data_IF_941341189872
#
_entry.id   IF_941341189872
#
_cell.length_a   1.000
_cell.length_b   1.000
_cell.length_c   1.000
_cell.angle_alpha   90.00
_cell.angle_beta   90.00
_cell.angle_gamma   90.00
#
_symmetry.space_group_name_H-M   'P 1'
#
loop_
_entity.id
_entity.type
_entity.pdbx_description
1 polymer ?
#
# COMPACT_ATOMS: atom_id res chain seq x y z
N UNK A 1 -1.21 -12.08 10.49
CA UNK A 1 0.36 -11.42 9.65
C UNK A 1 -0.23 -11.55 8.38
N UNK A 2 -0.26 -9.79 7.76
CA UNK A 2 -0.74 -10.13 6.56
C UNK A 2 0.38 -9.36 5.48
N UNK A 3 0.52 -10.31 5.12
CA UNK A 3 1.97 -9.87 3.80
C UNK A 3 0.75 -10.20 2.14
N UNK A 4 1.30 -9.25 2.23
CA UNK A 4 0.84 -8.61 0.21
C UNK A 4 1.96 -8.73 -0.44
N UNK A 5 2.32 -9.84 -1.35
CA UNK A 5 3.20 -10.47 -2.27
C UNK A 5 1.96 -9.58 -3.67
N UNK A 6 2.62 -9.12 -4.36
CA UNK A 6 2.16 -9.47 -5.89
C UNK A 6 3.54 -9.55 -6.55
N UNK A 7 3.72 -10.90 -6.22
CA UNK A 7 4.31 -11.97 -7.11
C UNK A 7 4.14 -12.22 -8.45
N UNK A 8 4.30 -11.82 -9.96
CA UNK A 8 4.05 -12.31 -11.30
C UNK A 8 4.73 -11.81 -12.18
N UNK A 9 5.18 -13.06 -12.96
CA UNK A 9 5.79 -12.86 -14.37
C UNK A 9 4.82 -13.37 -15.19
N UNK A 10 4.17 -12.20 -16.17
CA UNK A 10 3.90 -12.51 -17.57
C UNK A 10 4.37 -11.80 -18.48
N UNK A 11 4.17 -12.44 -19.80
CA UNK A 11 4.75 -11.49 -21.05
C UNK A 11 3.96 -10.90 -21.40
N UNK A 12 4.41 -10.10 -22.54
CA UNK A 12 3.86 -8.86 -23.13
C UNK A 12 2.82 -9.22 -23.92
N UNK A 13 1.72 -8.51 -24.10
CA UNK A 13 0.90 -7.61 -25.56
C UNK A 13 0.21 -6.26 -24.85
N UNK A 14 0.59 -5.39 -26.06
CA UNK A 14 0.69 -4.15 -26.29
C UNK A 14 -0.98 -3.86 -26.65
N UNK A 15 -1.65 -2.41 -26.93
CA UNK A 15 -0.96 -1.09 -26.23
C UNK A 15 -2.40 -0.65 -25.46
N UNK A 16 -2.18 0.46 -25.18
CA UNK A 16 -2.94 1.68 -24.33
C UNK A 16 -2.39 2.58 -23.82
N UNK A 17 -2.36 4.25 -23.89
CA UNK A 17 -1.94 5.13 -23.02
C UNK A 17 -3.50 5.72 -21.89
N UNK A 18 -2.89 5.65 -20.66
CA UNK A 18 -4.14 5.96 -19.67
C UNK A 18 -2.52 6.56 -18.80
N UNK A 19 -3.61 7.90 -18.15
CA UNK A 19 -3.13 8.77 -17.21
C UNK A 19 -2.37 8.35 -15.96
N UNK A 20 -1.96 9.15 -14.76
CA UNK A 20 -1.43 8.41 -13.50
C UNK A 20 -2.20 8.67 -12.76
N UNK A 21 -2.92 7.50 -12.92
CA UNK A 21 -3.96 7.04 -11.34
C UNK A 21 -3.54 6.30 -10.64
N UNK A 22 -2.79 6.18 -9.44
CA UNK A 22 -2.24 5.26 -8.50
C UNK A 22 -3.17 4.77 -8.00
N UNK A 23 -3.32 2.86 -8.26
CA UNK A 23 -4.39 2.05 -7.99
C UNK A 23 -4.67 1.80 -6.51
N UNK A 24 -5.02 2.41 -5.31
CA UNK A 24 -5.26 2.21 -3.84
C UNK A 24 -6.50 2.41 -3.85
N UNK A 25 -7.10 0.87 -3.22
CA UNK A 25 -8.17 0.93 -2.61
C UNK A 25 -8.59 0.74 -0.93
N UNK A 26 -9.30 2.05 -0.68
CA UNK A 26 -9.43 2.18 0.99
C UNK A 26 -10.62 1.64 1.06
N UNK A 27 -11.14 1.21 2.33
CA UNK A 27 -12.38 0.93 2.68
C UNK A 27 -12.88 1.65 3.66
N UNK A 28 -13.95 2.11 3.42
CA UNK A 28 -14.74 3.08 4.73
C UNK A 28 -15.46 2.52 4.96
N UNK A 29 -15.93 1.84 6.04
CA UNK A 29 -17.23 1.17 6.78
C UNK A 29 -17.76 2.57 7.92
N UNK A 30 -19.14 1.96 7.67
CA UNK A 30 -20.05 2.89 8.65
C UNK A 30 -20.45 1.97 9.73
N UNK A 31 -20.59 2.25 11.31
CA UNK A 31 -20.65 1.47 12.10
C UNK A 31 -22.46 1.70 12.60
N UNK A 32 -22.90 1.12 12.78
CA UNK A 32 -24.64 0.97 12.73
C UNK A 32 -24.89 1.13 14.37
N UNK A 33 -23.97 0.92 15.33
CA UNK A 33 -24.21 0.43 16.85
C UNK A 33 -23.98 1.91 17.35
N UNK A 34 -23.86 2.73 16.91
CA UNK A 34 -23.66 4.77 17.89
C UNK A 34 -24.73 5.09 17.15
N UNK A 35 -25.83 6.01 17.65
CA UNK A 35 -26.50 6.91 17.29
C UNK A 35 -26.27 8.49 16.24
N UNK A 36 -24.77 8.50 16.22
CA UNK A 36 -24.02 9.41 15.71
C UNK A 36 -23.07 8.20 14.27
N UNK A 37 -23.71 8.22 13.16
CA UNK A 37 -23.32 7.57 12.45
C UNK A 37 -21.59 7.94 12.05
N UNK A 38 -20.95 7.24 12.61
CA UNK A 38 -19.43 7.98 12.36
C UNK A 38 -18.92 6.62 11.08
N UNK A 39 -18.24 7.20 10.33
CA UNK A 39 -17.61 6.66 9.42
C UNK A 39 -16.46 6.67 9.63
N UNK A 40 -15.81 5.06 9.18
CA UNK A 40 -14.16 5.04 9.46
C UNK A 40 -13.38 4.83 8.09
N UNK A 41 -12.62 5.13 8.19
CA UNK A 41 -11.39 4.70 7.46
C UNK A 41 -10.51 3.18 7.39
N UNK A 42 -10.89 2.03 6.88
CA UNK A 42 -10.01 1.01 7.27
C UNK A 42 -9.05 0.97 6.11
N UNK A 43 -7.56 0.88 5.78
CA UNK A 43 -6.93 0.53 5.13
C UNK A 43 -5.92 -0.60 5.29
N UNK A 44 -6.38 -1.55 4.46
CA UNK A 44 -5.34 -3.32 4.47
C UNK A 44 -4.00 -3.06 4.46
N UNK A 45 -3.27 -2.03 3.81
CA UNK A 45 -1.75 -1.94 3.84
C UNK A 45 -1.23 -1.22 5.57
N UNK A 46 -2.07 -0.77 6.19
CA UNK A 46 -2.04 0.05 7.16
C UNK A 46 -3.14 -0.81 8.34
N UNK A 47 -2.92 -2.27 8.59
CA UNK A 47 -3.21 -3.13 9.16
C UNK A 47 -3.73 -3.28 10.84
N UNK A 48 -4.25 -2.20 10.91
CA UNK A 48 -5.44 -1.93 12.45
C UNK A 48 -5.90 -0.43 12.65
N UNK A 49 -5.57 0.46 11.81
CA UNK A 49 -6.45 2.04 12.05
C UNK A 49 -7.73 1.66 11.64
N UNK A 50 -8.64 2.45 12.21
CA UNK A 50 -10.06 2.35 12.68
C UNK A 50 -9.79 3.91 12.90
N UNK A 51 -9.79 4.85 11.95
CA UNK A 51 -9.65 6.14 12.21
C UNK A 51 -10.87 6.97 11.72
N UNK A 52 -11.64 7.53 12.63
CA UNK A 52 -13.11 8.49 12.26
C UNK A 52 -12.77 9.04 10.99
N UNK A 53 -14.04 8.88 10.42
CA UNK A 53 -14.04 10.06 8.99
C UNK A 53 -14.22 11.58 9.29
N UNK A 54 -13.21 12.40 10.18
CA UNK A 54 -13.07 13.33 10.96
C UNK A 54 -11.64 14.24 10.70
N UNK A 55 -12.12 15.27 10.14
CA UNK A 55 -11.10 16.57 10.02
C UNK A 55 -10.55 16.42 11.41
N UNK A 56 -8.50 16.36 11.22
CA UNK A 56 -8.40 16.31 12.47
C UNK A 56 -7.82 15.48 13.21
N UNK A 57 -8.81 14.04 12.97
CA UNK A 57 -8.05 13.00 14.01
C UNK A 57 -7.36 12.37 13.46
N UNK A 58 -6.37 12.35 14.42
CA UNK A 58 -5.38 11.37 14.49
C UNK A 58 -5.32 10.59 15.49
N UNK A 59 -4.59 9.65 14.96
CA UNK A 59 -4.60 8.01 15.52
C UNK A 59 -2.99 7.31 15.63
N UNK A 60 -2.63 7.27 16.71
CA UNK A 60 -1.30 6.58 17.26
C UNK A 60 -1.39 5.84 17.65
N UNK A 61 -0.82 4.49 16.69
CA UNK A 61 -0.36 3.31 17.24
C UNK A 61 1.00 2.88 17.46
N UNK A 62 1.62 2.64 18.15
CA UNK A 62 2.73 2.19 18.74
C UNK A 62 3.37 3.85 18.14
N UNK A 63 5.05 3.56 17.51
CA UNK A 63 5.25 5.09 16.89
C UNK A 63 4.55 5.69 15.91
N UNK A 64 3.66 5.16 15.13
CA UNK A 64 2.89 5.65 13.94
C UNK A 64 2.12 6.50 14.19
N UNK A 65 2.00 7.84 13.99
CA UNK A 65 0.74 8.66 13.80
C UNK A 65 0.55 8.89 12.52
N UNK A 66 -1.38 8.88 12.37
CA UNK A 66 -1.49 8.78 11.27
C UNK A 66 -2.62 10.26 10.92
N UNK A 67 -3.18 10.69 10.39
CA UNK A 67 -4.29 11.27 10.31
C UNK A 67 -5.39 11.36 9.26
N UNK A 68 -6.48 11.68 9.07
CA UNK A 68 -7.40 11.87 7.87
C UNK A 68 -7.57 13.73 7.89
N UNK A 69 -7.41 13.82 6.22
CA UNK A 69 -7.53 15.03 6.24
C UNK A 69 -8.45 15.59 4.72
N UNK A 70 -9.70 16.02 4.88
CA UNK A 70 -10.50 15.97 3.82
C UNK A 70 -9.55 17.50 2.54
N UNK A 71 -9.55 17.42 1.45
CA UNK A 71 -9.44 18.18 0.26
C UNK A 71 -10.42 18.79 0.00
N UNK A 72 -10.86 19.79 -0.83
CA UNK A 72 -11.57 20.54 -1.25
C UNK A 72 -11.84 19.63 -2.79
N UNK A 73 -12.97 20.09 -3.30
CA UNK A 73 -13.39 19.32 -4.48
C UNK A 73 -12.68 19.86 -5.63
N UNK A 74 -13.02 19.38 -7.53
CA UNK A 74 -12.55 20.04 -8.06
C UNK A 74 -13.49 21.35 -8.15
N UNK A 75 -14.31 21.28 -7.76
CA UNK A 75 -15.09 22.61 -8.06
C UNK A 75 -15.75 23.20 -6.89
N UNK A 76 -15.83 24.56 -6.79
CA UNK A 76 -16.15 25.28 -5.69
C UNK A 76 -17.36 24.67 -4.76
N UNK A 77 -17.24 24.62 -3.35
CA UNK A 77 -18.59 23.81 -2.57
C UNK A 77 -18.48 22.42 -3.11
N UNK A 78 -17.52 21.76 -3.53
CA UNK A 78 -17.66 20.52 -3.49
C UNK A 78 -16.71 19.47 -2.80
N UNK A 79 -17.24 18.13 -2.11
CA UNK A 79 -16.04 17.99 -1.17
C UNK A 79 -15.36 17.31 -2.05
N UNK A 80 -14.17 17.23 -1.39
CA UNK A 80 -13.60 16.14 -2.42
C UNK A 80 -12.80 14.83 -1.52
N UNK A 81 -11.63 14.46 -1.80
CA UNK A 81 -10.92 12.95 -1.21
C UNK A 81 -10.52 13.33 -0.02
N UNK A 82 -11.06 12.10 0.62
CA UNK A 82 -10.22 12.45 2.33
C UNK A 82 -8.67 11.57 1.94
N UNK A 83 -7.87 12.31 2.84
CA UNK A 83 -6.50 11.90 2.34
C UNK A 83 -5.86 11.70 3.45
N UNK A 84 -5.04 10.21 3.38
CA UNK A 84 -4.46 9.65 4.82
C UNK A 84 -3.07 10.41 4.50
N UNK A 85 -3.10 10.77 5.64
CA UNK A 85 -1.35 11.39 6.22
C UNK A 85 -0.75 10.53 7.30
N UNK A 86 0.57 10.07 6.96
CA UNK A 86 1.67 10.09 8.46
C UNK A 86 2.32 11.24 8.73
N UNK A 87 2.68 11.16 10.42
CA UNK A 87 3.50 12.23 10.72
C UNK A 87 5.18 11.66 10.68
N UNK A 88 5.54 12.51 10.37
CA UNK A 88 7.00 12.17 10.29
C UNK A 88 8.01 13.69 10.85
N UNK A 89 9.05 13.43 11.47
CA UNK A 89 9.61 14.66 12.02
C UNK A 89 9.65 16.10 11.12
N UNK A 90 9.39 15.89 10.01
CA UNK A 90 9.54 16.76 8.62
C UNK A 90 8.21 17.34 8.66
N UNK A 91 6.84 16.55 9.53
CA UNK A 91 5.48 17.22 8.86
C UNK A 91 4.58 15.98 8.89
N UNK A 92 3.58 16.50 8.27
CA UNK A 92 2.11 15.60 7.69
C UNK A 92 3.12 15.41 5.92
N UNK A 93 2.57 13.88 5.90
CA UNK A 93 2.94 13.44 4.57
C UNK A 93 1.80 12.58 4.04
N UNK A 94 1.09 12.78 3.13
CA UNK A 94 0.30 11.87 1.95
C UNK A 94 0.61 10.66 1.67
N UNK A 95 -0.29 9.91 1.65
CA UNK A 95 -0.26 8.34 1.79
C UNK A 95 -1.05 8.19 0.72
N UNK A 96 -2.10 8.05 0.93
CA UNK A 96 -3.37 7.43 0.31
C UNK A 96 -4.70 8.67 0.29
N UNK A 97 -5.32 8.80 -1.22
CA UNK A 97 -6.56 9.23 -1.10
C UNK A 97 -7.66 8.88 -1.36
N UNK A 98 -8.76 9.00 -1.07
CA UNK A 98 -10.58 7.97 -1.05
C UNK A 98 -11.13 8.95 -1.14
N UNK A 99 -11.87 9.07 -2.19
CA UNK A 99 -13.55 9.42 -1.71
C UNK A 99 -14.42 8.80 -0.79
N UNK A 100 -15.58 9.31 -0.88
CA UNK A 100 -16.02 8.35 0.19
C UNK A 100 -17.59 7.75 -0.76
N UNK A 101 -17.52 7.37 -1.81
CA UNK A 101 -18.40 6.79 -2.25
C UNK A 101 -18.29 5.36 -2.56
N UNK A 102 -19.00 4.62 -2.36
CA UNK A 102 -19.51 2.99 -2.30
C UNK A 102 -18.49 2.68 -3.61
N UNK A 103 -17.99 1.32 -3.16
CA UNK A 103 -16.80 0.67 -4.28
C UNK A 103 -18.00 -0.51 -3.92
N UNK A 104 -17.60 -1.12 -5.37
CA UNK A 104 -18.47 -2.55 -5.52
C UNK A 104 -17.24 -3.53 -6.24
N UNK A 105 -17.57 -4.66 -5.96
CA UNK A 105 -16.53 -5.84 -6.43
C UNK A 105 -15.61 -5.71 -7.62
N UNK A 106 -16.83 -5.25 -8.52
CA UNK A 106 -16.48 -4.88 -9.91
C UNK A 106 -15.24 -3.98 -9.90
N UNK A 107 -15.34 -2.56 -9.37
CA UNK A 107 -14.08 -1.59 -8.91
C UNK A 107 -13.03 -2.31 -8.85
N UNK A 108 -13.01 -3.02 -7.82
CA UNK A 108 -11.91 -3.84 -7.14
C UNK A 108 -10.97 -4.74 -8.23
N UNK A 109 -12.22 -5.58 -9.19
CA UNK A 109 -11.18 -6.31 -10.36
C UNK A 109 -10.69 -5.27 -11.20
N UNK A 110 -11.36 -4.44 -11.46
CA UNK A 110 -10.68 -3.69 -12.89
C UNK A 110 -9.19 -2.97 -11.86
N UNK A 111 -9.67 -1.90 -10.95
CA UNK A 111 -8.13 -1.75 -10.27
C UNK A 111 -7.27 -2.75 -10.20
N UNK A 112 -7.57 -3.72 -9.85
CA UNK A 112 -6.68 -5.01 -9.45
C UNK A 112 -6.19 -5.32 -10.85
N UNK A 113 -6.81 -5.56 -12.04
CA UNK A 113 -6.16 -6.17 -13.07
C UNK A 113 -5.32 -5.06 -13.76
N UNK A 114 -5.76 -3.57 -13.47
CA UNK A 114 -4.36 -2.57 -14.61
C UNK A 114 -3.82 -3.01 -13.38
N UNK A 115 -3.36 -2.88 -12.20
CA UNK A 115 -2.23 -3.36 -11.09
C UNK A 115 -1.46 -4.09 -11.46
N UNK A 116 -1.79 -5.27 -11.87
CA UNK A 116 -1.36 -6.79 -12.21
C UNK A 116 -0.93 -6.78 -13.52
N UNK A 117 -1.53 -6.37 -14.39
CA UNK A 117 -1.23 -6.27 -15.95
C UNK A 117 -1.03 -5.26 -16.80
N UNK A 118 -0.78 -4.25 -16.61
CA UNK A 118 -1.32 -3.18 -17.41
C UNK A 118 0.77 -2.61 -16.99
N UNK A 119 1.22 -2.83 -18.62
CA UNK A 119 2.65 -2.22 -18.45
C UNK A 119 2.56 -1.01 -18.04
N UNK A 120 2.19 0.32 -18.07
CA UNK A 120 1.91 1.52 -17.14
C UNK A 120 1.77 1.19 -15.61
N UNK A 121 1.32 0.25 -14.68
CA UNK A 121 1.39 -0.30 -13.54
C UNK A 121 3.04 0.14 -13.24
N UNK A 122 3.28 0.92 -12.31
CA UNK A 122 4.16 0.70 -11.58
C UNK A 122 4.64 -0.90 -10.34
N UNK A 123 3.82 -1.73 -10.43
CA UNK A 123 3.42 -2.86 -10.23
C UNK A 123 3.78 -3.88 -11.40
N UNK A 124 3.86 -3.77 -12.48
CA UNK A 124 4.01 -4.18 -13.48
C UNK A 124 6.12 -5.12 -13.63
N UNK A 125 6.07 -6.15 -13.79
CA UNK A 125 8.03 -6.51 -13.92
C UNK A 125 8.28 -6.51 -12.46
N UNK A 126 7.72 -5.99 -11.44
CA UNK A 126 8.91 -5.13 -10.23
C UNK A 126 8.49 -6.28 -9.01
N UNK A 127 9.37 -6.68 -8.75
CA UNK A 127 9.47 -7.31 -6.72
C UNK A 127 9.14 -6.23 -5.87
N UNK A 128 8.17 -6.12 -5.27
CA UNK A 128 7.82 -5.11 -4.56
C UNK A 128 7.20 -6.26 -3.32
N UNK A 129 8.07 -5.94 -1.89
CA UNK A 129 7.11 -6.19 -0.51
C UNK A 129 7.53 -5.63 0.33
N UNK A 130 6.32 -5.50 1.20
CA UNK A 130 6.60 -4.77 2.56
C UNK A 130 5.82 -5.04 3.57
N UNK A 131 6.44 -5.07 5.29
CA UNK A 131 5.79 -5.46 5.94
C UNK A 131 6.31 -4.21 7.03
N UNK A 132 5.03 -4.41 7.76
CA UNK A 132 4.68 -3.00 8.85
C UNK A 132 4.87 -3.88 10.33
N UNK A 133 5.88 -3.06 10.94
CA UNK A 133 5.97 -3.65 12.31
C UNK A 133 5.56 -2.77 13.11
N UNK A 134 5.75 -2.72 14.49
CA UNK A 134 5.77 -1.91 15.34
C UNK A 134 6.50 -0.44 15.38
N UNK A 135 7.78 -0.84 15.46
CA UNK A 135 8.82 -0.28 15.52
C UNK A 135 9.78 -0.10 14.12
N UNK A 136 9.18 -0.21 12.76
CA UNK A 136 9.95 -0.44 11.37
C UNK A 136 9.06 -0.95 10.43
N UNK A 137 9.54 -0.46 9.10
CA UNK A 137 8.82 -0.70 8.25
C UNK A 137 9.57 -1.62 7.21
N UNK A 138 9.82 -2.37 6.60
CA UNK A 138 10.49 -3.13 5.75
C UNK A 138 10.08 -3.05 4.14
N UNK A 139 10.93 -3.10 3.29
CA UNK A 139 10.69 -2.86 2.17
C UNK A 139 11.92 -3.47 1.54
N UNK A 140 11.25 -4.74 0.62
CA UNK A 140 12.33 -5.16 -0.19
C UNK A 140 11.37 -4.79 -1.73
N UNK A 141 12.25 -4.09 -2.68
CA UNK A 141 12.06 -3.52 -4.04
C UNK A 141 13.22 -4.01 -4.97
N UNK A 142 13.05 -4.69 -5.65
CA UNK A 142 13.85 -5.77 -6.58
C UNK A 142 14.57 -6.36 -5.94
N UNK A 143 16.05 -5.96 -5.64
CA UNK A 143 17.35 -6.47 -4.68
C UNK A 143 17.52 -5.06 -3.53
N UNK A 144 16.66 -4.47 -3.60
CA UNK A 144 16.98 -3.29 -2.54
C UNK A 144 16.20 -3.42 -1.37
N UNK A 145 16.67 -4.16 0.00
CA UNK A 145 15.84 -3.76 1.48
C UNK A 145 16.25 -2.63 1.73
N UNK A 146 14.56 -2.03 2.23
CA UNK A 146 15.19 -1.05 3.10
C UNK A 146 14.27 -0.96 4.00
N UNK A 147 15.07 -0.49 4.91
CA UNK A 147 14.18 -1.17 6.77
C UNK A 147 14.00 0.82 6.98
N UNK A 148 12.84 1.26 7.14
CA UNK A 148 12.27 2.84 7.66
C UNK A 148 11.59 2.59 8.89
N UNK A 149 12.43 3.16 10.19
CA UNK A 149 11.97 3.95 11.16
C UNK A 149 10.82 5.07 11.15
N UNK A 150 9.99 5.13 12.39
CA UNK A 150 9.14 5.92 12.38
C UNK A 150 9.49 8.20 12.66
N UNK A 151 10.95 7.60 12.95
CA UNK A 151 12.17 8.42 12.93
C UNK A 151 12.59 9.02 11.41
N UNK A 152 12.61 8.39 10.48
CA UNK A 152 12.83 8.55 8.98
C UNK A 152 14.05 8.12 8.64
N UNK A 153 14.79 7.29 10.06
CA UNK A 153 16.35 6.92 9.71
C UNK A 153 15.99 5.42 8.93
N UNK A 154 16.31 5.15 8.06
CA UNK A 154 16.57 4.20 7.03
C UNK A 154 18.07 4.02 7.15
N UNK A 155 18.11 2.52 6.44
CA UNK A 155 19.18 1.35 5.92
C UNK A 155 18.65 0.87 5.05
N UNK A 156 19.71 0.53 4.08
CA UNK A 156 19.36 -0.09 2.83
C UNK A 156 20.57 -0.64 2.25
N UNK A 157 20.31 -2.07 2.24
CA UNK A 157 20.72 -3.39 1.83
C UNK A 157 20.72 -3.51 0.47
N UNK A 158 21.63 -4.00 -0.29
CA UNK A 158 21.50 -4.73 -1.42
C UNK A 158 21.53 -6.51 -1.36
N UNK A 159 20.61 -6.38 -1.86
CA UNK A 159 20.26 -8.80 -1.51
C UNK A 159 20.76 -9.25 -3.06
N UNK A 160 21.68 -10.17 -3.02
CA UNK A 160 21.74 -10.76 -4.34
C UNK A 160 20.51 -11.71 -4.43
N UNK A 161 20.34 -11.82 -5.88
CA UNK A 161 18.65 -12.21 -6.47
C UNK A 161 19.03 -13.98 -5.75
N UNK A 162 20.00 -14.73 -5.45
CA UNK A 162 20.35 -16.39 -4.79
C UNK A 162 20.11 -15.73 -3.23
N UNK A 163 19.58 -14.85 -2.34
CA UNK A 163 19.22 -14.48 -1.34
C UNK A 163 17.97 -13.89 -0.95
N UNK A 164 17.10 -13.89 -1.94
CA UNK A 164 16.22 -13.65 -2.04
C UNK A 164 14.49 -14.58 -1.56
N UNK A 165 14.37 -15.83 -1.98
CA UNK A 165 13.33 -16.72 -1.34
C UNK A 165 13.97 -16.86 0.03
N UNK A 166 15.27 -16.78 0.87
CA UNK A 166 15.70 -16.71 2.13
C UNK A 166 14.97 -15.87 2.76
N UNK A 167 15.25 -14.54 2.14
CA UNK A 167 14.92 -13.16 2.76
C UNK A 167 13.29 -13.28 3.23
N UNK A 168 12.30 -13.35 1.90
CA UNK A 168 11.04 -13.43 1.81
C UNK A 168 10.50 -14.48 2.87
N UNK A 169 11.21 -15.57 3.03
CA UNK A 169 10.77 -16.14 3.96
C UNK A 169 10.79 -15.73 5.22
N UNK A 170 11.63 -15.39 5.47
CA UNK A 170 12.38 -14.96 7.16
C UNK A 170 12.08 -13.50 7.15
N UNK A 171 12.31 -12.28 7.00
CA UNK A 171 11.66 -11.31 7.23
C UNK A 171 10.27 -10.94 6.45
N UNK A 172 9.37 -11.34 5.18
CA UNK A 172 8.44 -11.26 5.62
C UNK A 172 7.20 -12.44 5.73
N UNK A 173 7.56 -13.53 5.82
CA UNK A 173 6.52 -15.11 6.19
C UNK A 173 5.98 -15.52 4.33
N UNK A 174 7.25 -15.23 3.29
CA UNK A 174 6.39 -15.64 2.58
C UNK A 174 7.04 -16.96 2.04
N UNK A 175 6.50 -18.33 2.04
CA UNK A 175 7.21 -19.14 1.17
C UNK A 175 6.68 -19.72 -0.19
N UNK A 176 7.72 -19.81 -1.10
CA UNK A 176 7.94 -20.48 -2.04
C UNK A 176 7.71 -21.40 -3.09
N UNK A 177 7.37 -22.22 -3.92
CA UNK A 177 7.87 -23.40 -3.91
C UNK A 177 8.61 -23.17 -5.02
N UNK A 178 9.24 -24.58 -5.57
CA UNK A 178 10.63 -24.72 -6.16
C UNK A 178 10.89 -23.74 -7.33
N UNK A 179 9.49 -24.26 -7.86
CA UNK A 179 9.43 -23.28 -8.97
C UNK A 179 9.50 -21.61 -9.54
N UNK A 180 8.66 -21.40 -8.84
CA UNK A 180 8.27 -19.86 -8.28
C UNK A 180 9.83 -19.14 -7.56
N UNK A 181 10.34 -19.75 -7.02
CA UNK A 181 11.59 -19.70 -6.45
C UNK A 181 12.92 -19.75 -7.90
N UNK A 182 12.89 -20.09 -8.71
CA UNK A 182 13.76 -20.19 -9.76
C UNK A 182 13.67 -19.41 -10.31
N UNK A 183 12.23 -19.07 -10.57
CA UNK A 183 11.53 -17.83 -11.40
C UNK A 183 11.68 -16.53 -11.09
N UNK A 184 11.75 -16.29 -9.34
CA UNK A 184 12.64 -15.15 -8.53
C UNK A 184 13.76 -14.99 -9.05
N UNK A 185 14.63 -15.83 -8.42
CA UNK A 185 15.92 -15.61 -8.66
C UNK A 185 16.32 -15.19 -10.55
N UNK A 186 15.95 -15.98 -11.44
CA UNK A 186 16.46 -15.92 -13.00
C UNK A 186 15.46 -14.45 -13.16
N UNK A 187 14.61 -13.62 -12.70
CA UNK A 187 14.44 -12.63 -12.64
C UNK A 187 15.34 -11.62 -12.59
N UNK A 188 16.38 -11.67 -11.79
CA UNK A 188 17.34 -11.12 -10.90
C UNK A 188 18.03 -11.18 -11.59
N UNK A 189 19.25 -12.14 -12.40
CA UNK A 189 20.38 -12.51 -13.04
C UNK A 189 20.34 -12.44 -14.18
#
# INVERSE_FOLDING_TARGET
MKLIAIVRVIPPYTDFQASPARPHCVRVRRTSRSSTGTGHCCSPRAARWRCGLRDGESVRRDAWVHTLFPEPGPTPGTAGPWVLRCLRPDGWHDLYASGTEPRFPVDYTVTSHFASTHPLSPFHGRTLVQKWSPDRRTILDNLELTTLRPDLTSTKHQIPAQELPLLLEREFGIHLDAADTTALVARHT
#
